data_IF_804539925641
#
_entry.id   IF_804539925641
#
_cell.length_a   1.000
_cell.length_b   1.000
_cell.length_c   1.000
_cell.angle_alpha   90.00
_cell.angle_beta   90.00
_cell.angle_gamma   90.00
#
_symmetry.space_group_name_H-M   'P 1'
#
loop_
_entity.id
_entity.type
_entity.pdbx_description
1 polymer ?
#
# COMPACT_ATOMS: atom_id res chain seq x y z
N UNK A 1 34.97 -0.95 37.97
CA UNK A 1 34.28 -1.27 36.93
C UNK A 1 35.05 -1.37 35.36
N UNK A 2 35.28 -2.18 34.98
CA UNK A 2 36.04 -2.12 33.82
C UNK A 2 35.28 -1.37 32.52
N UNK A 3 36.18 -0.08 32.03
CA UNK A 3 36.11 0.43 30.96
C UNK A 3 35.02 0.40 29.77
N UNK A 4 35.46 -1.13 29.35
CA UNK A 4 34.46 -1.38 28.14
C UNK A 4 33.06 -2.07 29.04
N UNK A 5 32.84 -1.82 30.47
CA UNK A 5 31.32 -2.39 31.10
C UNK A 5 30.60 -0.37 31.29
N UNK A 6 31.28 0.40 31.31
CA UNK A 6 31.09 1.98 31.02
C UNK A 6 30.29 2.46 29.74
N UNK A 7 31.81 1.98 28.75
CA UNK A 7 31.17 1.85 27.47
C UNK A 7 30.02 1.11 26.66
N UNK A 8 29.15 0.42 27.41
CA UNK A 8 28.59 -0.95 27.15
C UNK A 8 27.08 0.42 27.21
N UNK A 9 27.14 0.36 28.48
CA UNK A 9 26.26 1.28 29.20
C UNK A 9 25.86 2.88 28.71
N UNK A 10 27.00 3.21 27.97
CA UNK A 10 26.86 4.51 26.91
C UNK A 10 25.81 4.11 26.19
N UNK A 11 26.27 3.20 25.15
CA UNK A 11 25.66 2.77 24.15
C UNK A 11 24.23 1.80 24.03
N UNK A 12 24.33 1.53 25.16
CA UNK A 12 22.77 1.42 25.41
C UNK A 12 21.66 2.45 25.83
N UNK A 13 21.87 3.16 26.58
CA UNK A 13 21.62 4.92 26.63
C UNK A 13 21.39 5.63 25.60
N UNK A 14 22.59 5.36 24.94
CA UNK A 14 22.16 5.99 23.43
C UNK A 14 21.08 5.90 22.96
N UNK A 15 21.03 4.30 22.08
CA UNK A 15 20.44 3.34 21.57
C UNK A 15 18.92 3.52 22.22
N UNK A 16 18.65 3.59 23.68
CA UNK A 16 17.17 3.50 23.93
C UNK A 16 16.60 5.15 23.92
N UNK A 17 17.88 5.76 24.06
CA UNK A 17 16.93 7.48 23.80
C UNK A 17 17.39 7.77 22.48
N UNK A 18 17.48 7.31 21.38
CA UNK A 18 17.47 7.32 20.09
C UNK A 18 16.55 6.25 18.85
N UNK A 19 15.71 5.50 20.22
CA UNK A 19 14.56 4.86 19.73
C UNK A 19 13.34 5.05 20.16
N UNK A 20 13.46 6.35 20.73
CA UNK A 20 12.39 7.73 20.73
C UNK A 20 11.82 8.41 19.77
N UNK A 21 13.15 8.52 18.84
CA UNK A 21 13.15 8.88 17.50
C UNK A 21 12.68 8.33 16.53
N UNK A 22 13.06 7.17 16.07
CA UNK A 22 12.60 6.37 15.13
C UNK A 22 12.56 4.75 15.17
N UNK A 23 11.65 4.21 14.65
CA UNK A 23 11.47 2.64 14.56
C UNK A 23 12.57 1.98 14.65
N UNK A 24 13.79 2.65 13.95
CA UNK A 24 14.64 2.02 12.92
C UNK A 24 15.08 0.95 13.95
N UNK A 25 15.74 -0.21 13.95
CA UNK A 25 16.42 -0.85 14.86
C UNK A 25 18.01 -0.77 15.16
N UNK A 26 18.10 0.42 16.07
CA UNK A 26 19.36 1.37 16.31
C UNK A 26 20.36 0.44 17.68
N UNK A 27 21.20 0.23 17.18
CA UNK A 27 22.23 -0.44 18.08
C UNK A 27 21.35 -1.96 19.14
N UNK A 28 21.49 -2.82 18.04
CA UNK A 28 20.37 -4.04 18.55
C UNK A 28 21.26 -5.01 19.37
N UNK A 29 22.39 -4.67 20.16
CA UNK A 29 23.30 -5.79 20.36
C UNK A 29 23.79 -6.82 19.96
N UNK A 30 24.90 -7.18 20.26
CA UNK A 30 25.86 -8.73 20.10
C UNK A 30 26.25 -9.11 20.90
N UNK A 31 25.87 -10.82 21.18
CA UNK A 31 26.76 -11.92 21.67
C UNK A 31 28.23 -12.06 20.79
N UNK A 32 29.33 -11.59 21.20
CA UNK A 32 30.30 -11.92 20.53
C UNK A 32 30.52 -10.98 19.16
N UNK A 33 30.86 -11.65 17.88
CA UNK A 33 30.85 -11.47 16.58
C UNK A 33 29.26 -11.15 15.63
N UNK A 34 28.56 -12.07 16.42
CA UNK A 34 27.11 -11.52 15.81
C UNK A 34 25.66 -11.44 16.84
N UNK A 35 24.93 -11.14 15.93
CA UNK A 35 23.50 -10.46 16.83
C UNK A 35 23.01 -11.32 17.84
N UNK A 36 22.72 -10.86 18.78
CA UNK A 36 22.01 -11.97 19.54
C UNK A 36 20.76 -12.76 19.47
N UNK A 37 20.94 -13.98 19.79
CA UNK A 37 19.75 -14.84 19.43
C UNK A 37 18.57 -14.55 19.32
N UNK A 38 17.93 -14.07 20.48
CA UNK A 38 17.17 -13.14 20.81
C UNK A 38 16.45 -12.20 19.38
N UNK A 39 17.26 -11.21 19.17
CA UNK A 39 17.18 -10.00 18.17
C UNK A 39 17.13 -11.12 16.91
N UNK A 40 17.63 -11.96 16.40
CA UNK A 40 17.92 -12.59 15.05
C UNK A 40 16.54 -13.51 14.91
N UNK A 41 16.20 -13.95 16.18
CA UNK A 41 14.09 -14.87 15.58
C UNK A 41 13.75 -13.89 15.70
N UNK A 42 13.78 -12.27 16.46
CA UNK A 42 12.93 -11.28 16.09
C UNK A 42 13.06 -11.14 14.58
N UNK A 43 13.80 -10.58 14.38
CA UNK A 43 14.07 -10.12 12.65
C UNK A 43 13.85 -11.09 11.69
N UNK A 44 14.05 -12.58 11.83
CA UNK A 44 13.24 -13.36 11.39
C UNK A 44 11.98 -13.60 11.21
N UNK A 45 10.85 -13.65 12.37
CA UNK A 45 9.55 -13.56 12.40
C UNK A 45 9.01 -12.41 11.62
N UNK A 46 9.49 -10.77 11.86
CA UNK A 46 9.34 -9.58 11.21
C UNK A 46 9.67 -9.75 9.78
N UNK A 47 10.48 -10.90 9.16
CA UNK A 47 10.52 -10.93 7.94
C UNK A 47 9.53 -12.11 6.84
N UNK A 48 9.29 -12.64 8.03
CA UNK A 48 8.40 -14.20 7.39
C UNK A 48 6.82 -13.28 7.41
N UNK A 49 6.20 -12.14 8.64
CA UNK A 49 5.53 -11.20 8.35
C UNK A 49 5.27 -10.29 7.21
N UNK A 50 6.63 -10.12 6.82
CA UNK A 50 6.59 -8.91 5.38
C UNK A 50 6.15 -9.63 4.36
N UNK A 51 6.77 -10.88 4.17
CA UNK A 51 6.85 -12.09 3.17
C UNK A 51 5.56 -12.54 2.81
N UNK A 52 4.66 -12.78 4.01
CA UNK A 52 3.06 -13.06 4.17
C UNK A 52 2.48 -12.20 3.57
N UNK A 53 2.88 -10.31 3.87
CA UNK A 53 2.00 -9.58 3.43
C UNK A 53 1.94 -9.26 1.72
N UNK A 54 3.19 -9.39 1.67
CA UNK A 54 3.65 -9.56 0.31
C UNK A 54 2.91 -10.39 -0.77
N UNK A 55 2.72 -11.38 -0.12
CA UNK A 55 2.00 -12.60 -1.21
C UNK A 55 0.56 -12.71 -1.14
N UNK A 56 -0.09 -12.17 -0.08
CA UNK A 56 -1.04 -11.46 0.02
C UNK A 56 -1.92 -11.05 -1.25
N UNK A 57 -3.15 -11.41 -0.79
CA UNK A 57 -4.26 -10.83 -2.09
C UNK A 57 -5.51 -10.04 -1.32
N UNK A 58 -6.06 -9.15 -1.58
CA UNK A 58 -7.68 -8.75 -1.05
C UNK A 58 -8.05 -10.10 -0.73
N UNK A 59 -8.71 -10.21 0.46
CA UNK A 59 -9.27 -11.34 1.26
C UNK A 59 -10.95 -11.09 0.64
N UNK A 60 -11.60 -12.47 0.65
CA UNK A 60 -13.11 -12.45 0.09
C UNK A 60 -14.45 -12.01 0.60
N UNK A 61 -13.71 -11.63 2.30
CA UNK A 61 -14.60 -11.10 3.35
C UNK A 61 -14.25 -9.38 2.79
N UNK A 62 -13.15 -8.69 2.77
CA UNK A 62 -12.91 -7.37 2.34
C UNK A 62 -13.62 -7.04 0.85
N UNK A 63 -13.80 -8.09 0.02
CA UNK A 63 -14.39 -7.56 -0.99
C UNK A 63 -16.07 -7.93 -0.88
N UNK A 64 -16.24 -8.91 -0.24
CA UNK A 64 -17.81 -9.26 -0.14
C UNK A 64 -18.55 -8.08 0.92
N UNK A 65 -17.79 -6.91 1.88
CA UNK A 65 -18.22 -5.98 2.56
C UNK A 65 -18.22 -4.94 1.55
N UNK A 66 -16.66 -4.75 2.07
CA UNK A 66 -16.00 -3.28 2.07
C UNK A 66 -16.63 -2.56 0.45
N UNK A 67 -15.92 -3.34 -0.78
CA UNK A 67 -16.40 -3.16 -1.97
C UNK A 67 -17.74 -3.15 -2.36
N UNK A 68 -17.93 -4.34 -1.57
CA UNK A 68 -19.84 -4.19 -1.65
C UNK A 68 -20.73 -3.43 -1.11
N UNK A 69 -20.06 -2.55 0.42
CA UNK A 69 -20.81 -1.65 1.12
C UNK A 69 -20.85 -0.33 -0.28
N UNK A 70 -19.74 -0.15 -0.72
CA UNK A 70 -19.30 0.95 -1.57
C UNK A 70 -19.53 0.91 -2.43
N UNK A 71 -20.10 -0.04 -3.58
CA UNK A 71 -20.47 -0.31 -4.83
C UNK A 71 -19.26 -0.26 -5.89
N UNK A 72 -18.17 -0.87 -5.44
CA UNK A 72 -16.89 -0.78 -5.99
C UNK A 72 -16.60 -1.19 -6.85
N UNK A 73 -15.95 -1.34 -8.33
CA UNK A 73 -15.89 -2.02 -9.37
C UNK A 73 -14.64 -3.36 -9.29
N UNK A 74 -14.56 -4.25 -8.95
CA UNK A 74 -13.04 -4.67 -9.32
C UNK A 74 -12.52 -4.96 -10.77
N UNK A 75 -11.42 -4.51 -10.52
CA UNK A 75 -10.81 -4.74 -12.29
C UNK A 75 -9.20 -4.89 -11.59
N UNK A 76 -8.83 -6.04 -12.93
CA UNK A 76 -7.72 -6.75 -12.87
C UNK A 76 -6.74 -5.87 -13.82
N UNK A 77 -5.75 -6.04 -13.82
CA UNK A 77 -4.26 -5.78 -14.52
C UNK A 77 -3.71 -6.95 -15.57
N UNK A 78 -2.53 -6.63 -16.12
CA UNK A 78 -2.56 -7.89 -16.72
C UNK A 78 -1.62 -8.81 -16.65
N UNK A 79 -1.05 -8.80 -14.87
CA UNK A 79 -0.89 -9.78 -13.98
C UNK A 79 -1.95 -10.66 -13.48
N UNK A 80 -1.89 -12.01 -13.83
CA UNK A 80 -2.80 -13.22 -13.49
C UNK A 80 -2.44 -13.75 -12.36
N UNK A 81 -1.27 -13.52 -11.59
CA UNK A 81 -1.30 -13.85 -10.36
C UNK A 81 -0.44 -13.39 -9.71
N UNK A 82 -0.69 -13.18 -8.36
CA UNK A 82 0.46 -12.88 -7.44
C UNK A 82 1.93 -12.52 -7.64
N UNK A 83 2.27 -13.95 -8.08
CA UNK A 83 3.96 -14.19 -8.23
C UNK A 83 4.01 -13.80 -9.61
N UNK A 84 3.14 -13.50 -10.65
CA UNK A 84 3.69 -13.14 -11.74
C UNK A 84 3.81 -11.15 -11.77
N UNK A 85 2.91 -10.42 -10.90
CA UNK A 85 2.67 -9.71 -10.58
C UNK A 85 4.19 -8.99 -9.53
N UNK A 86 4.91 -9.66 -8.53
CA UNK A 86 6.04 -9.69 -8.47
C UNK A 86 7.16 -10.10 -9.16
N UNK A 87 7.11 -10.70 -9.65
CA UNK A 87 8.26 -11.03 -10.60
C UNK A 87 8.16 -10.20 -12.04
N UNK A 88 7.12 -9.85 -12.66
CA UNK A 88 6.94 -8.72 -13.74
C UNK A 88 6.30 -7.14 -13.09
N UNK A 89 6.90 -6.26 -12.88
CA UNK A 89 6.22 -5.18 -12.11
C UNK A 89 5.57 -4.50 -13.39
N UNK A 90 6.07 -4.41 -14.73
CA UNK A 90 5.09 -3.79 -16.11
C UNK A 90 3.60 -4.19 -15.98
N UNK A 91 3.51 -5.56 -15.66
CA UNK A 91 2.10 -5.89 -15.95
C UNK A 91 0.98 -5.40 -15.11
N UNK A 92 1.58 -5.28 -13.78
CA UNK A 92 0.53 -4.25 -12.68
C UNK A 92 0.37 -2.88 -12.96
N UNK A 93 1.16 -2.52 -13.78
CA UNK A 93 0.85 -1.09 -14.33
C UNK A 93 -0.03 -0.55 -15.00
N UNK A 94 -0.69 -1.59 -15.64
CA UNK A 94 -1.70 -1.67 -17.51
C UNK A 94 -2.81 -2.54 -16.96
N UNK A 95 -3.76 -2.84 -17.73
CA UNK A 95 -4.98 -3.51 -17.74
C UNK A 95 -5.51 -3.59 -19.62
N UNK A 96 -5.88 -5.05 -20.05
CA UNK A 96 -6.55 -4.97 -20.80
C UNK A 96 -6.98 -3.88 -21.63
N UNK A 97 -7.13 -3.36 -22.75
CA UNK A 97 -8.45 -2.40 -23.70
C UNK A 97 -9.95 -3.10 -23.29
N UNK A 98 -9.92 -3.97 -23.37
CA UNK A 98 -11.31 -4.80 -22.71
C UNK A 98 -11.93 -4.83 -21.77
N UNK A 99 -11.05 -5.03 -20.43
CA UNK A 99 -11.44 -4.58 -19.25
C UNK A 99 -11.34 -2.99 -19.03
N UNK A 100 -10.64 -2.30 -20.03
CA UNK A 100 -10.49 -0.94 -19.35
C UNK A 100 -12.11 -0.25 -20.17
N UNK A 101 -12.05 -0.90 -21.38
CA UNK A 101 -13.72 -0.40 -22.26
C UNK A 101 -14.78 -1.17 -21.28
N UNK A 102 -15.04 -1.99 -20.23
CA UNK A 102 -15.84 -2.85 -19.52
C UNK A 102 -16.41 -1.62 -18.28
N UNK A 103 -15.07 -1.03 -17.83
CA UNK A 103 -14.88 -0.14 -16.61
C UNK A 103 -15.25 1.15 -16.73
N UNK A 104 -15.00 1.66 -18.10
CA UNK A 104 -15.84 3.17 -18.35
C UNK A 104 -17.17 3.02 -18.53
N UNK A 105 -18.01 1.42 -18.97
CA UNK A 105 -19.50 1.45 -19.00
C UNK A 105 -20.19 1.43 -17.65
N UNK A 106 -19.04 1.12 -16.36
CA UNK A 106 -19.96 1.33 -15.54
C UNK A 106 -19.78 2.09 -14.39
N UNK A 107 -18.62 2.98 -14.97
CA UNK A 107 -18.25 4.16 -13.71
C UNK A 107 -18.81 5.39 -14.73
N UNK A 108 -19.16 6.44 -14.31
CA UNK A 108 -19.15 8.07 -14.97
C UNK A 108 -18.31 8.44 -15.03
N UNK A 109 -18.37 9.00 -15.86
CA UNK A 109 -17.02 9.88 -16.78
C UNK A 109 -17.11 11.45 -16.32
N UNK A 110 -15.63 12.64 -16.17
CA UNK A 110 -15.53 13.46 -15.93
C UNK A 110 -15.90 14.11 -14.19
N UNK A 111 -15.42 12.80 -13.68
CA UNK A 111 -14.80 13.34 -12.12
C UNK A 111 -13.47 14.56 -12.10
N UNK A 112 -13.70 15.48 -10.63
CA UNK A 112 -12.46 16.00 -10.72
C UNK A 112 -11.30 14.87 -9.88
N UNK A 113 -11.96 14.13 -9.05
CA UNK A 113 -10.75 13.22 -8.56
C UNK A 113 -11.47 11.66 -9.16
N UNK A 114 -10.47 10.59 -9.64
CA UNK A 114 -11.19 9.29 -9.72
C UNK A 114 -10.55 8.82 -8.46
N UNK A 115 -11.08 8.09 -7.58
CA UNK A 115 -10.31 7.07 -6.74
C UNK A 115 -10.26 5.87 -6.89
N UNK A 116 -8.57 5.29 -6.79
CA UNK A 116 -7.99 4.12 -7.37
C UNK A 116 -7.98 3.35 -6.08
N UNK A 117 -8.12 2.27 -5.96
CA UNK A 117 -7.57 1.30 -4.59
C UNK A 117 -6.79 0.48 -4.89
N UNK A 118 -5.72 0.16 -4.74
CA UNK A 118 -5.18 -0.99 -5.30
C UNK A 118 -4.11 -1.78 -4.40
N UNK A 119 -4.04 -2.98 -4.56
CA UNK A 119 -3.59 -4.26 -3.44
C UNK A 119 -2.10 -3.96 -3.07
N UNK A 120 -1.35 -2.95 -4.29
CA UNK A 120 0.09 -3.33 -4.29
C UNK A 120 0.79 -3.94 -3.97
N UNK A 121 2.00 -3.90 -2.98
CA UNK A 121 2.52 -4.50 -2.49
C UNK A 121 1.93 -5.09 -1.02
N UNK A 122 0.45 -4.61 -0.57
CA UNK A 122 0.21 -4.92 0.87
C UNK A 122 -1.46 -4.66 0.88
N UNK A 123 -2.15 -5.81 0.43
CA UNK A 123 -3.38 -6.26 0.43
C UNK A 123 -4.07 -5.89 1.99
N UNK A 124 -3.08 -6.31 2.78
CA UNK A 124 -3.59 -5.94 4.63
C UNK A 124 -2.81 -4.74 4.54
N UNK A 125 -2.36 -3.83 4.75
CA UNK A 125 -2.52 -2.49 4.67
C UNK A 125 -3.68 -1.98 3.98
N UNK A 126 -4.20 -2.00 2.78
CA UNK A 126 -5.80 -1.46 2.07
C UNK A 126 -6.26 -1.82 2.93
N UNK A 127 -6.85 -3.18 3.34
CA UNK A 127 -8.07 -3.76 4.43
C UNK A 127 -8.11 -3.42 6.09
N UNK A 128 -6.57 -3.37 6.13
CA UNK A 128 -6.71 -2.42 7.35
C UNK A 128 -6.81 -0.88 7.61
N UNK A 129 -6.63 -0.30 6.68
CA UNK A 129 -6.12 1.50 6.76
C UNK A 129 -7.82 1.42 6.04
N UNK A 130 -8.28 1.15 5.32
CA UNK A 130 -9.42 1.66 4.34
C UNK A 130 -10.57 1.93 4.84
N UNK A 131 -11.31 0.99 5.79
CA UNK A 131 -12.67 1.71 6.40
C UNK A 131 -12.88 1.99 7.24
N UNK A 132 -11.90 2.89 7.97
CA UNK A 132 -11.45 4.25 8.02
C UNK A 132 -11.57 5.53 7.21
N UNK A 133 -10.38 5.62 6.55
CA UNK A 133 -9.82 6.41 5.49
C UNK A 133 -11.36 6.63 4.78
N UNK A 134 -11.47 5.71 4.23
CA UNK A 134 -12.38 6.21 2.58
C UNK A 134 -14.03 6.87 3.01
N UNK A 135 -14.54 6.55 3.91
CA UNK A 135 -15.24 7.18 4.40
C UNK A 135 -15.40 8.53 5.01
N UNK A 136 -13.86 9.17 5.23
CA UNK A 136 -13.43 10.33 5.88
C UNK A 136 -12.95 11.61 4.34
N UNK A 137 -12.19 10.81 3.29
CA UNK A 137 -11.71 10.94 2.00
C UNK A 137 -13.54 11.34 1.46
N UNK A 138 -14.41 10.74 1.11
CA UNK A 138 -15.25 11.41 0.48
C UNK A 138 -16.35 12.31 1.29
N UNK A 139 -16.30 12.48 2.32
CA UNK A 139 -16.61 13.37 3.04
C UNK A 139 -15.90 14.81 2.92
N UNK A 140 -14.57 14.57 3.10
CA UNK A 140 -13.37 15.56 2.94
C UNK A 140 -14.10 16.30 1.23
N UNK A 141 -14.37 15.55 0.31
CA UNK A 141 -13.87 16.34 -0.86
C UNK A 141 -15.34 16.71 -0.92
N UNK A 142 -16.66 15.95 -0.90
CA UNK A 142 -18.06 16.39 -0.55
C UNK A 142 -18.03 17.88 -0.07
N UNK A 143 -17.27 18.28 1.64
CA UNK A 143 -17.08 18.76 1.82
C UNK A 143 -16.55 20.36 0.86
N UNK A 144 -15.66 19.83 0.48
CA UNK A 144 -14.58 20.86 -0.61
C UNK A 144 -15.50 20.77 -1.54
N UNK A 145 -16.81 20.66 -2.16
CA UNK A 145 -17.30 20.72 -3.62
C UNK A 145 -16.12 20.53 -4.73
N UNK A 146 -15.33 19.25 -3.99
CA UNK A 146 -14.60 17.89 -5.31
C UNK A 146 -15.70 16.89 -5.41
N UNK A 147 -15.90 17.18 -6.82
CA UNK A 147 -16.85 15.84 -7.70
C UNK A 147 -15.80 14.62 -7.60
N UNK A 148 -16.23 13.57 -6.93
CA UNK A 148 -15.19 12.36 -6.77
C UNK A 148 -16.41 10.94 -7.60
N UNK A 149 -15.26 10.22 -8.30
CA UNK A 149 -16.20 9.26 -8.16
C UNK A 149 -16.24 8.17 -6.91
N UNK A 150 -17.21 6.99 -6.97
CA UNK A 150 -17.15 5.93 -5.54
C UNK A 150 -16.08 5.43 -5.85
N UNK A 151 -14.76 5.06 -6.35
CA UNK A 151 -13.74 4.54 -7.01
C UNK A 151 -13.80 3.26 -7.60
N UNK A 152 -12.88 2.17 -7.69
CA UNK A 152 -12.98 0.83 -8.14
C UNK A 152 -11.33 0.29 -7.30
N UNK A 153 -11.62 -1.00 -7.26
CA UNK A 153 -10.21 -1.47 -6.68
C UNK A 153 -9.78 -2.37 -7.96
N UNK A 154 -8.43 -2.23 -7.51
CA UNK A 154 -7.47 -2.97 -8.37
C UNK A 154 -6.53 -4.25 -7.63
N UNK A 155 -7.02 -5.29 -8.45
CA UNK A 155 -5.95 -6.54 -8.10
C UNK A 155 -4.68 -6.29 -8.74
N UNK A 156 -3.74 -6.44 -8.08
CA UNK A 156 -2.38 -6.81 -9.06
C UNK A 156 -2.14 -5.12 -9.14
N UNK A 157 -2.31 -4.24 -8.90
CA UNK A 157 -1.95 -2.69 -9.30
C UNK A 157 -0.64 -2.20 -8.70
N UNK A 158 0.25 -1.50 -9.42
CA UNK A 158 0.81 -0.50 -9.35
C UNK A 158 0.66 0.70 -9.13
N UNK A 159 1.29 1.44 -9.09
CA UNK A 159 0.66 3.02 -8.89
C UNK A 159 0.02 3.83 -10.30
N UNK A 160 0.97 3.51 -11.63
CA UNK A 160 0.87 3.61 -12.83
C UNK A 160 -0.27 3.55 -13.02
N UNK A 161 -1.63 2.15 -12.39
CA UNK A 161 -2.56 2.25 -13.25
C UNK A 161 -3.31 2.90 -12.93
N UNK A 162 -3.63 3.83 -12.21
CA UNK A 162 -4.29 4.63 -11.82
C UNK A 162 -4.46 5.93 -13.41
N UNK A 163 -3.34 5.97 -13.49
CA UNK A 163 -3.56 6.97 -14.21
C UNK A 163 -4.13 6.82 -16.05
N UNK A 164 -3.62 5.32 -16.20
CA UNK A 164 -4.50 5.06 -17.42
C UNK A 164 -5.98 4.82 -16.85
N UNK A 165 -6.07 4.61 -15.84
CA UNK A 165 -7.83 4.32 -15.87
C UNK A 165 -8.77 5.92 -15.84
N UNK A 166 -7.97 6.86 -14.72
CA UNK A 166 -8.35 7.92 -14.90
C UNK A 166 -8.39 8.59 -16.21
N UNK A 167 -6.95 8.64 -16.93
CA UNK A 167 -7.39 9.33 -18.46
C UNK A 167 -8.52 8.37 -18.76
N UNK A 168 -8.68 7.44 -19.03
CA UNK A 168 -9.72 6.82 -19.67
C UNK A 168 -11.18 7.29 -19.41
N UNK A 169 -11.49 7.56 -18.41
CA UNK A 169 -12.13 8.04 -17.32
C UNK A 169 -12.96 9.93 -17.45
N UNK A 170 -11.98 10.07 -17.48
CA UNK A 170 -11.69 11.64 -18.15
C UNK A 170 -11.59 12.63 -16.99
N UNK A 171 -11.45 11.95 -16.00
CA UNK A 171 -10.50 12.48 -14.17
C UNK A 171 -9.88 13.64 -14.26
N UNK A 172 -9.82 14.74 -13.83
CA UNK A 172 -8.69 15.88 -13.76
C UNK A 172 -7.50 15.37 -12.53
N UNK A 173 -7.75 14.38 -11.77
CA UNK A 173 -6.99 13.76 -10.46
C UNK A 173 -7.30 12.50 -10.58
N UNK A 174 -5.87 11.60 -10.74
CA UNK A 174 -5.95 10.47 -10.55
C UNK A 174 -5.89 10.00 -8.26
N UNK A 175 -6.46 9.63 -8.05
CA UNK A 175 -5.65 9.41 -6.54
C UNK A 175 -5.78 8.26 -6.49
N UNK A 176 -4.87 7.58 -5.78
CA UNK A 176 -4.12 5.76 -6.03
C UNK A 176 -3.58 5.72 -4.46
N UNK A 177 -4.85 4.94 -3.61
CA UNK A 177 -4.65 4.38 -2.35
C UNK A 177 -4.08 2.98 -2.32
N UNK A 178 -3.11 3.06 -2.08
CA UNK A 178 -2.39 1.23 -2.57
C UNK A 178 -1.46 1.03 -1.28
N UNK A 179 -1.39 -0.05 -1.16
CA UNK A 179 -0.58 -0.95 0.04
C UNK A 179 1.02 -0.68 -0.15
N UNK A 180 1.73 -0.27 0.57
CA UNK A 180 3.31 -0.04 0.35
C UNK A 180 3.87 -1.35 0.61
N UNK A 181 5.13 -1.63 0.37
CA UNK A 181 6.41 -2.92 0.60
C UNK A 181 6.07 -2.99 2.30
N UNK A 182 6.06 -3.91 2.86
CA UNK A 182 5.74 -4.16 3.71
C UNK A 182 7.32 -3.77 4.82
N UNK A 183 7.54 -2.84 5.79
CA UNK A 183 8.72 -3.01 6.36
C UNK A 183 8.59 -4.02 7.36
N UNK A 184 9.45 -3.96 8.35
CA UNK A 184 10.30 -4.65 9.40
C UNK A 184 9.74 -4.46 10.25
N UNK A 185 9.19 -3.36 10.81
CA UNK A 185 8.55 -2.77 12.07
C UNK A 185 7.06 -2.42 11.47
N UNK A 186 6.94 -1.91 10.08
CA UNK A 186 5.45 -1.52 9.88
C UNK A 186 4.88 -2.47 8.14
N UNK A 187 3.63 -3.78 8.51
CA UNK A 187 3.94 -4.42 7.24
C UNK A 187 2.30 -3.90 6.89
N UNK A 188 1.87 -2.31 7.40
CA UNK A 188 0.29 -2.00 7.33
C UNK A 188 -0.05 -0.88 6.40
N UNK A 189 1.69 -0.15 6.08
CA UNK A 189 1.68 0.85 5.44
C UNK A 189 0.42 1.08 4.18
N UNK A 190 -0.04 2.15 4.46
CA UNK A 190 -1.13 2.88 2.69
C UNK A 190 -0.43 4.02 2.26
N UNK A 191 -0.22 4.02 1.15
CA UNK A 191 0.21 5.18 0.42
C UNK A 191 -1.22 6.11 -0.60
N UNK A 192 -0.51 6.87 -0.54
CA UNK A 192 -1.93 7.96 -1.30
C UNK A 192 -0.83 8.55 -2.48
N UNK A 193 -1.17 8.33 -3.78
CA UNK A 193 -0.52 9.13 -5.17
C UNK A 193 -1.23 9.83 -5.50
N UNK A 194 -1.35 10.71 -5.77
CA UNK A 194 -2.27 11.77 -6.79
C UNK A 194 -1.04 12.37 -8.18
N UNK A 195 -1.86 12.05 -8.84
CA UNK A 195 -1.25 12.68 -10.49
C UNK A 195 -2.08 13.70 -10.84
N UNK A 196 -2.00 14.68 -11.22
CA UNK A 196 -2.65 15.58 -11.77
C UNK A 196 -2.87 15.54 -13.49
N UNK A 197 -3.73 15.59 -14.14
CA UNK A 197 -4.51 15.73 -15.48
C UNK A 197 -3.46 14.53 -16.06
N UNK A 198 -4.08 13.33 -15.17
CA UNK A 198 -3.33 11.96 -15.91
C UNK A 198 -3.06 11.50 -17.43
N UNK A 199 -1.93 11.18 -18.07
CA UNK A 199 -2.20 10.82 -19.52
C UNK A 199 -1.80 9.24 -20.08
N UNK A 200 -2.16 8.86 -21.09
CA UNK A 200 -1.63 7.34 -21.12
C UNK A 200 -0.20 7.19 -21.16
N UNK A 201 0.45 7.80 -20.53
CA UNK A 201 1.98 7.65 -20.37
C UNK A 201 2.74 8.42 -19.41
N UNK A 202 1.66 8.57 -18.21
CA UNK A 202 2.43 9.22 -16.86
C UNK A 202 2.55 8.25 -15.85
#
# INVERSE_FOLDING_TARGET
MPEAMKDREKDEQLAEHLSKFTPARINVGKAGNRPRTSTWLQFRADHALAKDAVCSNFSERFLNTFAAQYELPVMETLAKSREEFLLNPPLGKKTSKDILDEIVKILPTGWDVLIVISDGLSSHAVEENLPDLYPMLLDGFDQAGISTSKGLLVKQGRVAIADQVAHALGARVALNLIGERPGLSTASSLSAYITYMPGPQT
#
